data_IF_118238293915
#
_entry.id   IF_118238293915
#
_cell.length_a   1.000
_cell.length_b   1.000
_cell.length_c   1.000
_cell.angle_alpha   90.00
_cell.angle_beta   90.00
_cell.angle_gamma   90.00
#
_symmetry.space_group_name_H-M   'P 1'
#
loop_
_entity.id
_entity.type
_entity.pdbx_description
1 polymer ?
#
# COMPACT_ATOMS: atom_id res chain seq x y z
N UNK A 1 22.94 25.82 0.34
CA UNK A 1 22.49 26.59 -0.42
C UNK A 1 21.18 26.16 -0.48
N UNK A 2 19.84 26.96 0.40
CA UNK A 2 18.50 26.56 0.55
C UNK A 2 18.01 27.14 -0.55
N UNK A 3 17.14 26.93 -1.74
CA UNK A 3 16.97 27.43 -2.67
C UNK A 3 15.54 28.05 -2.27
N UNK A 4 15.19 29.24 -3.10
CA UNK A 4 13.99 30.16 -2.05
C UNK A 4 12.46 29.63 -2.58
N UNK A 5 12.52 28.08 -3.62
CA UNK A 5 11.46 27.78 -3.98
C UNK A 5 10.85 26.70 -2.76
N UNK A 6 11.16 26.06 -2.09
CA UNK A 6 11.00 25.02 -0.72
C UNK A 6 10.45 25.71 -0.12
N UNK A 7 10.05 27.17 0.74
CA UNK A 7 9.83 27.29 1.43
C UNK A 7 7.92 27.90 2.22
N UNK A 8 7.84 27.85 0.37
CA UNK A 8 6.06 28.44 -0.01
C UNK A 8 5.49 26.62 -0.31
N UNK A 9 6.33 25.75 -0.69
CA UNK A 9 5.60 24.75 -0.96
C UNK A 9 4.88 24.21 0.27
N UNK A 10 5.83 24.01 0.88
CA UNK A 10 5.93 23.19 2.23
C UNK A 10 4.60 23.94 3.45
N UNK A 11 4.68 25.52 3.12
CA UNK A 11 3.64 26.13 4.03
C UNK A 11 2.03 25.81 3.45
N UNK A 12 1.89 25.44 2.22
CA UNK A 12 0.64 25.60 1.69
C UNK A 12 0.16 23.95 1.88
N UNK A 13 1.28 22.88 1.70
CA UNK A 13 1.08 21.43 2.14
C UNK A 13 0.43 21.45 3.34
N UNK A 14 0.72 21.72 4.48
CA UNK A 14 0.57 22.01 5.74
C UNK A 14 -1.21 22.61 5.87
N UNK A 15 -1.25 23.62 5.36
CA UNK A 15 -2.78 23.89 4.86
C UNK A 15 -3.73 23.60 4.32
N UNK A 16 -3.29 22.61 3.21
CA UNK A 16 -4.09 21.84 2.46
C UNK A 16 -4.57 20.61 3.48
N UNK A 17 -3.38 19.95 4.10
CA UNK A 17 -3.95 18.54 4.77
C UNK A 17 -4.94 19.33 5.88
N UNK A 18 -4.82 20.48 6.96
CA UNK A 18 -5.72 21.27 7.87
C UNK A 18 -6.95 20.96 7.34
N UNK A 19 -6.79 21.41 5.96
CA UNK A 19 -8.24 21.52 5.52
C UNK A 19 -9.05 20.28 5.03
N UNK A 20 -8.30 19.23 4.35
CA UNK A 20 -8.71 17.77 3.99
C UNK A 20 -9.17 17.17 5.34
N UNK A 21 -7.86 17.60 6.75
CA UNK A 21 -8.34 16.75 8.09
C UNK A 21 -10.20 17.03 8.53
N UNK A 22 -10.30 18.70 8.36
CA UNK A 22 -11.44 19.23 8.95
C UNK A 22 -12.27 18.86 7.91
N UNK A 23 -12.48 18.90 6.83
CA UNK A 23 -14.13 18.93 5.75
C UNK A 23 -13.98 16.88 5.88
N UNK A 24 -12.68 15.93 6.36
CA UNK A 24 -13.49 14.71 5.37
C UNK A 24 -12.84 13.96 6.86
N UNK A 25 -12.83 14.54 7.97
CA UNK A 25 -11.86 13.29 9.14
C UNK A 25 -10.36 12.54 8.61
N UNK A 26 -9.80 12.51 10.01
CA UNK A 26 -8.31 11.58 9.30
C UNK A 26 -8.62 10.52 8.80
N UNK A 27 -9.52 9.54 8.80
CA UNK A 27 -9.41 8.05 8.03
C UNK A 27 -9.98 8.71 6.22
N UNK A 28 -10.96 9.77 6.28
CA UNK A 28 -11.23 10.26 5.16
C UNK A 28 -9.87 10.92 4.18
N UNK A 29 -9.16 11.65 4.74
CA UNK A 29 -7.94 12.12 4.78
C UNK A 29 -7.22 11.79 3.97
N UNK A 30 -6.94 10.66 4.73
CA UNK A 30 -5.71 9.25 4.35
C UNK A 30 -6.43 8.67 2.94
N UNK A 31 -7.35 8.20 2.81
CA UNK A 31 -8.01 7.50 1.63
C UNK A 31 -7.57 8.47 0.61
N UNK A 32 -8.41 9.86 0.57
CA UNK A 32 -8.30 10.76 -0.36
C UNK A 32 -6.82 10.92 -0.74
N UNK A 33 -5.48 10.94 0.29
CA UNK A 33 -4.69 10.77 -0.18
C UNK A 33 -3.44 9.58 -1.34
N UNK A 34 -4.81 8.56 -0.57
CA UNK A 34 -4.17 7.31 -0.99
C UNK A 34 -4.75 6.87 -2.91
N UNK A 35 -5.85 7.58 -3.11
CA UNK A 35 -6.54 7.38 -4.14
C UNK A 35 -5.86 8.57 -5.07
N UNK A 36 -5.34 9.39 -4.61
CA UNK A 36 -4.51 10.32 -5.54
C UNK A 36 -2.65 9.74 -5.58
N UNK A 37 -2.25 9.32 -5.00
CA UNK A 37 -1.11 8.67 -5.13
C UNK A 37 -1.43 7.36 -5.96
N UNK A 38 -0.59 7.35 -6.89
CA UNK A 38 -0.13 6.63 -8.03
C UNK A 38 0.59 5.52 -7.54
N UNK A 39 0.23 4.21 -6.85
CA UNK A 39 0.63 3.22 -6.17
C UNK A 39 2.36 2.94 -7.34
N UNK A 40 3.30 3.28 -6.54
CA UNK A 40 4.63 3.04 -7.26
C UNK A 40 4.76 1.74 -7.05
N UNK A 41 5.30 1.47 -8.28
CA UNK A 41 5.73 -0.10 -8.48
C UNK A 41 5.82 -0.21 -10.07
N UNK A 42 6.29 -1.48 -10.23
CA UNK A 42 5.45 -2.62 -11.26
C UNK A 42 5.17 -3.84 -10.31
N UNK A 43 4.13 -4.00 -10.14
CA UNK A 43 3.35 -4.94 -9.63
C UNK A 43 3.45 -6.15 -10.47
N UNK A 44 3.11 -6.00 -11.71
CA UNK A 44 3.53 -6.76 -13.01
C UNK A 44 4.77 -7.51 -12.53
N UNK A 45 5.77 -6.83 -12.58
CA UNK A 45 7.39 -7.60 -13.17
C UNK A 45 7.33 -8.10 -11.64
N UNK A 46 6.95 -7.20 -10.24
CA UNK A 46 7.34 -7.88 -9.34
C UNK A 46 6.54 -9.08 -9.03
N UNK A 47 5.33 -9.52 -9.26
CA UNK A 47 4.82 -10.87 -8.97
C UNK A 47 4.93 -11.61 -9.71
N UNK A 48 5.57 -11.49 -11.02
CA UNK A 48 6.19 -12.33 -12.25
C UNK A 48 7.03 -12.57 -11.27
N UNK A 49 8.17 -12.01 -11.41
CA UNK A 49 9.89 -12.18 -10.16
C UNK A 49 9.17 -13.56 -9.18
N UNK A 50 8.18 -13.38 -8.40
CA UNK A 50 7.49 -14.05 -7.47
C UNK A 50 7.25 -15.41 -7.39
N UNK A 51 5.54 -15.62 -8.36
CA UNK A 51 5.20 -16.59 -9.02
C UNK A 51 5.79 -17.55 -10.23
N UNK A 52 6.71 -17.16 -11.25
CA UNK A 52 7.18 -17.66 -12.31
C UNK A 52 8.12 -18.66 -11.36
N UNK A 53 8.60 -18.77 -10.03
CA UNK A 53 9.15 -19.25 -9.15
C UNK A 53 8.68 -20.51 -8.83
N UNK A 54 7.68 -20.57 -8.41
CA UNK A 54 6.94 -21.36 -7.83
C UNK A 54 5.90 -22.23 -9.07
N UNK A 55 6.29 -23.69 -8.81
CA UNK A 55 5.02 -24.46 -9.69
C UNK A 55 3.95 -24.57 -9.56
N UNK A 56 2.99 -24.68 -10.13
CA UNK A 56 1.74 -24.86 -9.84
C UNK A 56 1.07 -26.27 -8.94
N UNK A 57 1.46 -27.32 -9.14
CA UNK A 57 1.47 -28.44 -8.04
C UNK A 57 2.41 -28.03 -7.08
N UNK A 58 3.43 -26.79 -6.74
CA UNK A 58 3.97 -26.56 -5.55
C UNK A 58 3.08 -25.85 -4.73
N UNK A 59 2.71 -24.28 -5.43
CA UNK A 59 1.61 -23.39 -4.97
C UNK A 59 0.26 -24.46 -4.17
N UNK A 60 -0.04 -25.50 -4.52
CA UNK A 60 -1.68 -26.29 -4.40
C UNK A 60 -1.27 -27.28 -3.43
N UNK A 61 -0.35 -27.52 -3.68
CA UNK A 61 0.84 -28.14 -1.68
C UNK A 61 0.61 -27.39 -1.19
N UNK A 62 1.59 -25.91 -0.93
CA UNK A 62 1.18 -24.78 0.11
C UNK A 62 0.27 -24.81 0.82
N UNK A 63 -0.84 -24.35 -0.41
CA UNK A 63 -2.27 -23.80 0.09
C UNK A 63 -2.92 -25.23 0.50
N UNK A 64 -2.80 -26.53 0.17
CA UNK A 64 -3.32 -27.56 1.19
C UNK A 64 -3.06 -27.94 2.51
N UNK A 65 -1.31 -27.52 2.62
CA UNK A 65 -0.64 -27.53 4.20
C UNK A 65 -1.42 -26.45 5.08
N UNK A 66 -1.16 -25.04 4.29
CA UNK A 66 -2.02 -23.63 4.91
C UNK A 66 -3.60 -24.20 6.03
N UNK A 67 -4.32 -24.43 4.96
CA UNK A 67 -5.74 -24.98 5.38
C UNK A 67 -5.89 -26.27 6.40
N UNK A 68 -4.74 -27.35 6.47
CA UNK A 68 -4.77 -27.98 7.63
C UNK A 68 -3.94 -27.18 9.00
N UNK A 69 -2.82 -25.99 8.61
CA UNK A 69 -3.03 -25.54 9.93
C UNK A 69 -3.54 -24.27 10.30
N UNK A 70 -4.39 -24.19 10.28
CA UNK A 70 -5.91 -23.22 9.79
C UNK A 70 -6.83 -23.98 11.04
N UNK A 71 -7.52 -25.42 10.59
CA UNK A 71 -7.75 -26.27 11.12
C UNK A 71 -7.50 -26.99 12.37
N UNK A 72 -6.22 -27.02 12.67
CA UNK A 72 -5.20 -27.73 13.86
C UNK A 72 -5.22 -26.80 14.70
N UNK A 73 -5.11 -25.02 14.79
CA UNK A 73 -5.17 -24.18 15.04
C UNK A 73 -6.34 -23.51 15.92
N UNK A 74 -7.03 -24.37 15.32
CA UNK A 74 -8.67 -23.84 15.62
C UNK A 74 -8.91 -25.54 16.68
N UNK A 75 -8.43 -26.08 17.20
CA UNK A 75 -8.90 -27.16 17.70
C UNK A 75 -8.10 -26.66 19.08
#
# INVERSE_FOLDING_TARGET
MNTPGTQTEDASRRTDLEALERELGLVGMIRYLQQGSTGSGDYTAERSAWLDQIGMEELAAMAKELRKQDTEAQR
#
